data_IF_248934322357
#
_entry.id   IF_248934322357
#
_cell.length_a   1.000
_cell.length_b   1.000
_cell.length_c   1.000
_cell.angle_alpha   90.00
_cell.angle_beta   90.00
_cell.angle_gamma   90.00
#
_symmetry.space_group_name_H-M   'P 1'
#
loop_
_entity.id
_entity.type
_entity.pdbx_description
1 polymer ?
#
# COMPACT_ATOMS: atom_id res chain seq x y z
N UNK A 1 -13.55 -3.01 -24.67
CA UNK A 1 -13.42 -1.87 -24.36
C UNK A 1 -11.57 -1.54 -23.93
N UNK A 2 -11.14 -0.11 -24.34
CA UNK A 2 -9.85 0.29 -24.76
C UNK A 2 -8.76 -0.37 -24.08
N UNK A 3 -7.68 -0.66 -24.52
CA UNK A 3 -6.35 -0.48 -24.07
C UNK A 3 -6.12 1.03 -23.85
N UNK A 4 -5.85 1.29 -22.51
CA UNK A 4 -5.36 2.43 -22.31
C UNK A 4 -3.85 2.21 -21.56
N UNK A 5 -3.00 2.38 -23.16
CA UNK A 5 -1.97 2.92 -23.10
C UNK A 5 -1.51 4.43 -21.98
N UNK A 6 -1.89 4.09 -20.60
CA UNK A 6 -1.91 5.59 -19.57
C UNK A 6 0.03 5.42 -19.61
N UNK A 7 0.57 6.79 -20.08
CA UNK A 7 1.32 7.36 -19.22
C UNK A 7 1.96 6.99 -18.42
N UNK A 8 1.40 5.79 -17.42
CA UNK A 8 1.97 5.60 -15.92
C UNK A 8 2.58 4.06 -15.80
N UNK A 9 3.65 4.33 -15.20
CA UNK A 9 3.98 2.67 -14.89
C UNK A 9 3.10 2.30 -13.67
N UNK A 10 2.59 1.20 -13.58
CA UNK A 10 1.96 0.55 -12.39
C UNK A 10 2.28 -0.20 -11.70
N UNK A 11 2.21 -0.06 -10.16
CA UNK A 11 3.25 -0.83 -8.98
C UNK A 11 1.98 -1.66 -8.47
N UNK A 12 2.55 -2.20 -7.75
CA UNK A 12 1.32 -2.91 -6.73
C UNK A 12 2.39 -2.53 -5.57
N UNK A 13 1.96 -2.07 -4.04
CA UNK A 13 2.54 -1.44 -3.36
C UNK A 13 1.93 -2.22 -2.13
N UNK A 14 2.69 -2.83 -1.30
CA UNK A 14 2.10 -3.46 -0.16
C UNK A 14 3.23 -3.19 1.01
N UNK A 15 2.86 -4.18 2.01
CA UNK A 15 4.23 -4.43 3.24
C UNK A 15 5.05 -5.20 2.60
N UNK A 16 6.66 -4.97 3.62
CA UNK A 16 7.48 -5.90 3.02
C UNK A 16 7.21 -7.62 4.12
N UNK A 17 6.47 -7.24 5.03
CA UNK A 17 6.28 -8.55 5.50
C UNK A 17 5.17 -9.30 4.84
N UNK A 18 4.64 -8.75 4.46
CA UNK A 18 3.61 -9.45 3.39
C UNK A 18 4.05 -11.03 2.58
N UNK A 19 5.04 -10.06 1.86
CA UNK A 19 6.08 -10.76 1.01
C UNK A 19 7.26 -11.61 1.47
N UNK A 20 7.26 -11.66 3.08
CA UNK A 20 8.31 -11.97 3.69
C UNK A 20 7.66 -13.24 4.62
N UNK A 21 8.54 -14.65 4.86
CA UNK A 21 8.70 -15.32 5.54
C UNK A 21 8.73 -14.38 7.07
N UNK A 22 8.60 -15.79 8.10
CA UNK A 22 8.97 -14.95 9.79
C UNK A 22 10.42 -14.56 9.90
N UNK A 23 11.55 -15.48 8.89
CA UNK A 23 12.44 -15.45 8.89
C UNK A 23 13.44 -14.19 8.39
N UNK A 24 12.32 -13.23 7.98
CA UNK A 24 12.49 -11.73 7.10
C UNK A 24 12.93 -12.20 5.45
N UNK A 25 13.29 -13.74 5.21
CA UNK A 25 13.77 -14.44 3.65
C UNK A 25 12.32 -14.71 2.73
N UNK A 26 12.35 -13.81 1.35
CA UNK A 26 11.00 -13.95 0.81
C UNK A 26 10.60 -14.47 0.36
N UNK A 27 9.02 -14.79 0.44
CA UNK A 27 8.60 -15.75 -0.05
C UNK A 27 8.79 -16.55 -1.27
N UNK A 28 8.38 -17.94 -1.80
CA UNK A 28 8.47 -18.39 -3.07
C UNK A 28 7.62 -17.07 -4.39
N UNK A 29 6.28 -17.33 -4.08
CA UNK A 29 5.32 -16.87 -4.70
C UNK A 29 4.48 -15.98 -4.01
N UNK A 30 3.28 -15.54 -4.67
CA UNK A 30 2.29 -14.94 -3.74
C UNK A 30 1.24 -15.17 -5.31
N UNK A 31 -0.23 -15.13 -4.82
CA UNK A 31 -1.10 -14.77 -5.72
C UNK A 31 -2.11 -13.51 -6.13
N UNK A 32 -1.66 -12.61 -7.00
CA UNK A 32 -2.82 -11.76 -6.88
C UNK A 32 -4.13 -12.10 -7.22
N UNK A 33 -4.94 -11.70 -6.48
CA UNK A 33 -6.70 -12.02 -7.13
C UNK A 33 -6.96 -10.63 -7.50
N UNK A 34 -8.06 -10.88 -8.85
CA UNK A 34 -8.38 -9.92 -9.20
C UNK A 34 -10.13 -10.28 -10.05
N UNK A 35 -10.87 -9.32 -10.18
CA UNK A 35 -12.55 -9.35 -10.46
C UNK A 35 -11.36 -10.20 -12.08
N UNK A 36 -12.69 -10.94 -12.67
CA UNK A 36 -12.78 -10.72 -14.40
C UNK A 36 -13.34 -9.56 -15.14
N UNK A 37 -13.00 -9.33 -16.33
CA UNK A 37 -14.13 -8.36 -16.75
C UNK A 37 -15.12 -8.88 -17.42
N UNK A 38 -15.08 -10.48 -17.64
CA UNK A 38 -16.37 -11.40 -18.28
C UNK A 38 -17.73 -11.14 -16.58
N UNK A 39 -16.79 -11.05 -15.57
CA UNK A 39 -17.94 -11.13 -14.36
C UNK A 39 -17.93 -12.54 -13.88
N UNK A 40 -17.60 -13.24 -14.62
CA UNK A 40 -17.75 -14.99 -14.74
C UNK A 40 -17.08 -15.55 -13.59
N UNK A 41 -15.92 -15.46 -13.45
CA UNK A 41 -14.94 -16.25 -12.46
C UNK A 41 -13.94 -15.15 -11.49
N UNK A 42 -13.50 -15.53 -10.76
CA UNK A 42 -12.15 -14.98 -10.18
C UNK A 42 -10.58 -15.51 -11.01
N UNK A 43 -10.11 -13.90 -11.34
CA UNK A 43 -8.39 -14.42 -11.67
C UNK A 43 -7.37 -14.30 -10.52
N UNK A 44 -6.87 -15.74 -10.45
CA UNK A 44 -5.53 -15.76 -9.40
C UNK A 44 -4.30 -15.63 -10.74
N UNK A 45 -3.48 -14.27 -10.17
CA UNK A 45 -2.40 -14.26 -10.97
C UNK A 45 -1.09 -14.96 -9.83
N UNK A 46 -0.35 -16.13 -10.07
CA UNK A 46 0.76 -16.17 -9.63
C UNK A 46 1.79 -15.50 -9.79
N UNK A 47 2.48 -14.69 -9.41
CA UNK A 47 3.60 -13.63 -8.98
C UNK A 47 4.95 -14.53 -7.86
N UNK A 48 5.62 -15.20 -8.63
CA UNK A 48 6.79 -15.63 -8.32
C UNK A 48 7.52 -14.40 -7.60
N UNK A 49 8.38 -14.53 -6.34
CA UNK A 49 8.70 -13.07 -5.55
C UNK A 49 10.47 -13.07 -5.76
N UNK A 50 10.51 -14.52 -6.32
CA UNK A 50 12.42 -15.07 -6.30
C UNK A 50 12.57 -15.77 -7.97
N UNK A 51 13.07 -15.47 -8.47
CA UNK A 51 13.73 -16.23 -9.56
C UNK A 51 14.90 -16.85 -9.15
N UNK A 52 15.08 -17.68 -9.13
CA UNK A 52 16.01 -19.42 -8.62
C UNK A 52 16.97 -19.22 -7.46
N UNK A 53 17.31 -17.76 -7.16
CA UNK A 53 18.62 -17.02 -6.08
C UNK A 53 17.29 -16.77 -4.66
N UNK A 54 16.74 -16.99 -3.92
CA UNK A 54 16.43 -16.17 -2.72
C UNK A 54 16.95 -15.15 -2.35
N UNK A 55 17.38 -14.60 -2.32
CA UNK A 55 18.52 -13.60 -2.26
C UNK A 55 18.16 -12.45 -3.01
N UNK A 56 18.01 -12.59 -4.07
CA UNK A 56 17.43 -11.52 -5.45
C UNK A 56 15.64 -11.72 -5.41
N UNK A 57 14.94 -10.99 -4.96
CA UNK A 57 13.76 -10.59 -4.91
C UNK A 57 13.57 -9.84 -5.95
N UNK A 58 12.19 -10.49 -7.16
CA UNK A 58 11.71 -8.93 -7.81
C UNK A 58 10.79 -8.30 -7.31
N UNK A 59 10.51 -8.14 -6.46
CA UNK A 59 10.22 -6.73 -5.67
C UNK A 59 11.22 -6.06 -5.17
N UNK A 60 10.82 -4.69 -5.06
CA UNK A 60 11.92 -3.69 -4.17
C UNK A 60 11.67 -3.14 -2.65
N UNK A 61 12.36 -3.42 -1.98
CA UNK A 61 12.25 -3.05 -0.47
C UNK A 61 12.54 -1.38 -0.33
N UNK A 62 11.59 -0.80 0.54
CA UNK A 62 12.81 0.44 0.65
C UNK A 62 13.84 0.64 1.60
N UNK A 63 14.73 1.37 1.21
CA UNK A 63 15.90 1.05 1.53
C UNK A 63 16.19 1.24 3.13
N UNK A 64 15.26 1.96 4.02
CA UNK A 64 15.60 1.98 5.20
C UNK A 64 14.99 0.80 5.66
N UNK A 65 15.36 -0.11 6.47
CA UNK A 65 14.93 -1.45 7.11
C UNK A 65 14.05 -1.62 7.52
N UNK A 66 13.83 -0.07 8.49
CA UNK A 66 12.38 -0.27 9.46
C UNK A 66 11.00 0.23 8.94
N UNK A 67 11.27 0.89 7.43
CA UNK A 67 10.32 1.12 6.66
C UNK A 67 9.81 0.12 5.97
N UNK A 68 8.67 -0.59 6.31
CA UNK A 68 7.86 -1.38 5.93
C UNK A 68 6.75 -1.19 4.64
N UNK A 69 7.87 -0.91 3.21
CA UNK A 69 6.92 -0.69 1.80
C UNK A 69 7.85 -1.45 0.79
N UNK A 70 7.22 -2.24 0.34
CA UNK A 70 7.06 -3.19 -0.81
C UNK A 70 6.85 -2.95 -2.05
N UNK A 71 7.23 -2.49 -3.05
CA UNK A 71 6.91 -2.40 -4.33
C UNK A 71 7.32 -3.40 -5.75
N UNK A 72 5.82 -3.54 -6.77
CA UNK A 72 6.44 -4.22 -7.59
C UNK A 72 6.14 -3.83 -8.85
N UNK A 73 6.62 -3.74 -9.92
CA UNK A 73 6.08 -3.24 -11.02
C UNK A 73 5.04 -4.79 -11.67
N UNK A 74 3.70 -3.80 -11.85
CA UNK A 74 3.07 -5.03 -12.83
C UNK A 74 3.30 -4.51 -14.36
N UNK A 75 3.16 -5.74 -15.15
CA UNK A 75 2.41 -5.52 -16.62
C UNK A 75 1.78 -6.24 -17.31
N UNK A 76 1.62 -6.19 -18.49
CA UNK A 76 0.46 -6.84 -18.97
C UNK A 76 0.14 -8.21 -18.83
N UNK A 77 1.10 -9.01 -18.56
CA UNK A 77 0.79 -10.11 -18.29
C UNK A 77 -0.20 -10.39 -16.66
N UNK A 78 0.01 -9.60 -15.70
CA UNK A 78 -0.48 -9.40 -14.70
C UNK A 78 -2.05 -8.46 -14.93
N UNK A 79 -1.66 -7.76 -15.59
CA UNK A 79 -3.40 -6.92 -15.65
C UNK A 79 -4.16 -6.98 -16.74
N UNK A 80 -3.56 -8.58 -17.93
CA UNK A 80 -4.83 -8.59 -18.65
C UNK A 80 -6.11 -9.68 -18.27
N UNK A 81 -7.19 -8.65 -18.70
CA UNK A 81 -8.50 -9.70 -18.23
C UNK A 81 -8.79 -9.23 -17.45
N UNK A 82 -8.80 -8.39 -16.65
CA UNK A 82 -8.97 -8.01 -15.01
C UNK A 82 -9.13 -7.06 -14.78
N UNK A 83 -10.17 -6.79 -14.01
CA UNK A 83 -10.77 -5.50 -13.55
C UNK A 83 -9.74 -4.41 -12.45
N UNK A 84 -9.24 -3.89 -13.00
CA UNK A 84 -8.52 -3.03 -11.87
C UNK A 84 -8.21 -1.14 -12.15
N UNK A 85 -8.34 -0.63 -10.87
CA UNK A 85 -8.26 0.86 -10.92
C UNK A 85 -6.61 1.35 -10.25
N UNK A 86 -6.25 2.16 -10.43
CA UNK A 86 -4.76 2.59 -9.63
C UNK A 86 -5.13 3.81 -9.24
N UNK A 87 -4.43 4.53 -8.11
CA UNK A 87 -3.80 6.29 -7.36
C UNK A 87 -2.72 6.28 -8.64
N UNK A 88 -2.87 7.61 -9.28
CA UNK A 88 -2.04 8.69 -10.19
C UNK A 88 -1.24 9.18 -9.14
N UNK A 89 -0.29 8.94 -9.60
CA UNK A 89 0.83 9.95 -8.28
C UNK A 89 0.85 11.23 -8.50
N UNK A 90 0.18 11.83 -9.22
CA UNK A 90 0.60 13.03 -9.96
C UNK A 90 -0.60 13.83 -9.48
N UNK A 91 -1.63 13.39 -9.49
CA UNK A 91 -3.53 13.78 -9.39
C UNK A 91 -3.77 13.09 -7.96
N UNK A 92 -3.90 12.08 -7.35
CA UNK A 92 -4.13 11.30 -6.47
C UNK A 92 -3.28 10.78 -5.12
N UNK A 93 -2.51 11.70 -4.77
CA UNK A 93 -1.78 11.40 -3.78
C UNK A 93 -0.82 13.06 -3.65
N UNK A 94 -0.68 12.77 -2.55
CA UNK A 94 0.27 14.38 -1.84
C UNK A 94 1.74 13.90 -2.15
N UNK A 95 2.23 15.09 -3.00
CA UNK A 95 3.96 15.28 -2.15
C UNK A 95 3.95 15.03 -1.09
N UNK A 96 5.36 15.18 -0.47
CA UNK A 96 6.19 15.38 1.10
C UNK A 96 5.27 16.60 1.41
N UNK A 97 5.78 18.03 0.80
CA UNK A 97 4.94 19.06 1.62
C UNK A 97 3.63 19.21 1.23
N UNK A 98 2.69 18.98 0.55
CA UNK A 98 1.64 18.88 0.22
C UNK A 98 0.65 18.40 1.33
N UNK A 99 1.31 16.92 1.85
CA UNK A 99 1.08 15.89 2.70
C UNK A 99 1.04 16.93 3.93
N UNK A 100 2.47 17.11 4.46
CA UNK A 100 2.26 17.87 5.68
C UNK A 100 1.87 19.51 5.76
N UNK A 101 0.50 19.87 4.75
CA UNK A 101 -0.10 20.96 5.02
C UNK A 101 -1.01 20.69 4.60
N UNK A 102 -1.66 19.45 4.19
CA UNK A 102 -3.03 19.13 3.73
C UNK A 102 -3.87 18.21 4.80
N UNK A 103 -2.92 17.40 5.81
CA UNK A 103 -3.08 16.19 6.27
C UNK A 103 -3.41 16.64 7.69
N UNK A 104 -3.68 16.16 9.18
CA UNK A 104 -4.00 16.72 9.97
C UNK A 104 -4.89 15.55 11.09
N UNK A 105 -4.70 15.86 12.25
CA UNK A 105 -4.84 14.96 13.17
C UNK A 105 -6.78 15.50 12.73
N UNK A 106 -7.46 14.58 13.17
CA UNK A 106 -8.67 14.40 13.16
C UNK A 106 -9.35 14.48 11.55
N UNK A 107 -8.80 14.33 10.32
CA UNK A 107 -8.78 13.87 9.11
C UNK A 107 -9.77 12.50 9.07
N UNK A 108 -10.69 12.66 8.05
CA UNK A 108 -11.47 11.40 7.76
C UNK A 108 -10.50 10.56 6.98
N UNK A 109 -10.79 9.45 6.95
CA UNK A 109 -9.90 8.21 5.99
C UNK A 109 -10.65 7.11 6.21
N UNK A 110 -10.86 6.52 5.26
CA UNK A 110 -10.84 4.94 4.40
C UNK A 110 -9.73 3.96 4.41
N UNK A 111 -10.34 3.28 4.58
CA UNK A 111 -9.31 1.90 4.72
C UNK A 111 -9.92 0.56 3.61
N UNK A 112 -9.26 0.63 2.30
CA UNK A 112 -10.09 -0.78 1.57
C UNK A 112 -9.12 -1.96 1.78
N UNK A 113 -9.24 -2.79 1.96
CA UNK A 113 -9.13 -4.60 2.22
C UNK A 113 -9.94 -5.49 2.50
N UNK A 114 -8.98 -6.85 2.72
CA UNK A 114 -10.35 -7.87 3.04
C UNK A 114 -9.89 -8.53 4.22
N UNK A 115 -9.81 -8.15 5.07
CA UNK A 115 -9.75 -8.33 6.48
C UNK A 115 -9.91 -10.25 6.48
N UNK A 116 -9.39 -10.53 7.47
CA UNK A 116 -9.11 -12.35 7.29
C UNK A 116 -9.56 -13.16 6.08
N UNK A 117 -9.20 -12.20 5.10
CA UNK A 117 -8.68 -12.89 3.86
C UNK A 117 -10.66 -13.40 3.31
N UNK A 118 -11.38 -12.11 4.33
CA UNK A 118 -13.04 -12.34 3.52
C UNK A 118 -13.39 -12.13 2.45
N UNK A 119 -13.37 -12.85 1.36
CA UNK A 119 -13.74 -12.59 0.31
C UNK A 119 -15.10 -13.30 0.19
N UNK A 120 -16.12 -12.60 0.24
CA UNK A 120 -17.45 -12.74 0.15
C UNK A 120 -17.74 -14.20 -0.86
N UNK A 121 -18.89 -14.82 -1.20
CA UNK A 121 -19.59 -15.93 -1.58
C UNK A 121 -19.60 -16.12 -3.03
N UNK A 122 -19.45 -14.71 -3.99
CA UNK A 122 -19.64 -14.76 -4.93
C UNK A 122 -18.35 -14.67 -5.78
N UNK A 123 -18.52 -14.80 -7.28
CA UNK A 123 -17.09 -14.99 -8.46
C UNK A 123 -16.89 -13.08 -8.16
N UNK A 124 -17.66 -12.13 -7.88
CA UNK A 124 -17.06 -10.62 -7.82
C UNK A 124 -16.69 -10.42 -6.43
N UNK A 125 -15.87 -10.22 -6.16
CA UNK A 125 -15.09 -9.78 -4.63
C UNK A 125 -14.87 -8.47 -4.84
N UNK A 126 -15.83 -7.95 -3.69
CA UNK A 126 -15.50 -6.37 -3.06
C UNK A 126 -15.10 -6.42 -1.64
N UNK A 127 -14.22 -4.78 -1.73
CA UNK A 127 -13.44 -4.85 -0.67
C UNK A 127 -14.31 -4.39 0.56
N UNK A 128 -13.99 -5.01 1.86
CA UNK A 128 -14.49 -4.03 2.46
C UNK A 128 -13.65 -2.82 3.27
N UNK A 129 -15.08 -1.71 2.92
CA UNK A 129 -14.56 -0.41 3.80
C UNK A 129 -14.74 -0.42 4.93
N UNK A 130 -13.47 0.22 5.76
CA UNK A 130 -12.98 0.40 7.47
C UNK A 130 -12.74 1.76 7.03
N UNK A 131 -13.66 2.92 7.89
CA UNK A 131 -13.26 3.98 8.09
C UNK A 131 -12.76 4.57 9.56
N UNK A 132 -12.10 5.14 9.52
CA UNK A 132 -11.07 6.31 11.13
C UNK A 132 -10.87 7.63 10.90
N UNK A 133 -10.11 8.17 11.94
CA UNK A 133 -9.51 9.25 11.52
C UNK A 133 -7.76 9.48 11.65
N UNK A 134 -7.24 10.29 11.12
CA UNK A 134 -5.82 10.31 11.93
C UNK A 134 -5.62 10.04 13.48
N UNK A 135 -5.30 9.58 13.46
CA UNK A 135 -5.13 9.90 15.02
C UNK A 135 -3.70 10.70 15.96
N UNK A 136 -2.97 10.48 15.06
CA UNK A 136 -1.66 11.24 15.30
C UNK A 136 -0.40 10.60 14.10
N UNK A 137 0.03 12.32 13.91
CA UNK A 137 0.76 12.16 12.33
C UNK A 137 1.89 13.46 13.02
N UNK A 138 1.98 14.17 13.92
CA UNK A 138 2.89 15.25 13.78
C UNK A 138 3.99 14.66 14.04
N UNK A 139 3.68 13.63 15.14
CA UNK A 139 5.98 12.89 14.90
C UNK A 139 6.68 12.45 13.67
N UNK A 140 5.60 12.26 12.70
CA UNK A 140 5.95 11.98 11.35
C UNK A 140 6.51 13.32 11.10
N UNK A 141 5.57 14.06 11.11
CA UNK A 141 6.05 15.52 10.51
C UNK A 141 7.24 16.33 11.07
N UNK A 142 7.79 15.88 12.23
CA UNK A 142 8.45 16.34 13.02
C UNK A 142 9.85 15.32 13.07
N UNK A 143 9.66 14.50 11.88
CA UNK A 143 10.84 13.25 12.04
C UNK A 143 11.28 12.36 12.92
N UNK A 144 10.27 12.55 14.15
CA UNK A 144 10.21 11.62 15.44
C UNK A 144 10.04 10.33 15.30
N UNK A 145 9.21 10.10 13.96
CA UNK A 145 8.33 8.47 13.36
C UNK A 145 8.68 8.59 12.03
N UNK A 146 8.42 7.32 11.70
CA UNK A 146 8.31 6.87 10.26
C UNK A 146 7.06 7.00 9.63
N UNK A 147 6.43 6.33 10.37
CA UNK A 147 4.78 5.67 10.12
C UNK A 147 3.79 7.05 11.75
N UNK A 148 2.61 7.07 11.09
CA UNK A 148 1.14 7.87 11.57
C UNK A 148 0.42 6.71 12.19
N UNK A 149 -0.21 7.39 12.92
CA UNK A 149 -1.82 6.68 13.67
C UNK A 149 -2.63 6.98 12.84
N UNK A 150 -3.89 6.09 12.81
CA UNK A 150 -5.42 6.09 12.18
C UNK A 150 -5.97 5.67 12.81
N UNK A 151 -7.36 5.85 13.95
CA UNK A 151 -8.32 5.21 14.54
C UNK A 151 -9.16 4.51 13.69
N UNK A 152 -8.81 3.30 13.54
CA UNK A 152 -9.26 2.19 12.84
C UNK A 152 -9.12 0.69 13.30
N UNK A 153 -10.81 0.17 13.48
CA UNK A 153 -9.76 -1.22 13.62
C UNK A 153 -9.61 -2.41 12.34
N UNK A 154 -8.19 -2.46 12.16
CA UNK A 154 -7.67 -3.31 11.53
C UNK A 154 -7.59 -4.76 11.96
N UNK A 155 -7.45 -5.68 11.17
CA UNK A 155 -7.04 -6.81 11.50
C UNK A 155 -6.25 -7.69 10.49
N UNK A 156 -5.74 -9.06 10.96
CA UNK A 156 -4.98 -9.52 9.68
C UNK A 156 -5.55 -9.52 8.74
N UNK A 157 -4.98 -9.38 7.60
CA UNK A 157 -5.05 -9.27 6.22
C UNK A 157 -5.69 -7.50 5.38
N UNK A 158 -5.78 -7.02 6.47
CA UNK A 158 -5.28 -5.51 5.93
C UNK A 158 -4.08 -4.52 5.85
N UNK A 159 -3.45 -5.54 6.24
CA UNK A 159 -1.70 -4.94 6.00
C UNK A 159 -1.94 -4.88 4.19
N UNK A 160 -1.09 -3.43 3.67
CA UNK A 160 -0.84 -3.43 2.20
C UNK A 160 -2.04 -2.77 2.04
N UNK A 161 -3.24 -2.58 2.56
CA UNK A 161 -4.03 -1.80 2.64
C UNK A 161 -4.03 -0.27 2.07
N UNK A 162 -4.68 0.34 0.93
CA UNK A 162 -4.30 1.60 0.79
C UNK A 162 -5.57 2.70 1.82
N UNK A 163 -4.55 3.55 2.53
CA UNK A 163 -5.71 4.71 3.51
C UNK A 163 -5.43 5.93 2.45
N UNK A 164 -7.08 6.23 2.21
CA UNK A 164 -7.43 7.64 1.81
C UNK A 164 -7.71 8.28 2.66
N UNK A 165 -7.44 9.48 2.49
CA UNK A 165 -7.76 10.70 3.12
C UNK A 165 -9.11 11.03 2.32
N UNK A 166 -10.34 11.24 2.73
CA UNK A 166 -11.57 11.71 2.35
C UNK A 166 -11.36 13.21 1.79
N UNK A 167 -12.56 13.65 0.77
CA UNK A 167 -12.73 15.27 0.54
C UNK A 167 -12.95 15.79 1.78
N UNK A 168 -12.56 16.92 2.16
CA UNK A 168 -13.41 17.94 2.92
C UNK A 168 -13.92 19.66 2.34
N UNK A 169 -14.65 19.83 2.69
CA UNK A 169 -15.29 20.69 2.36
C UNK A 169 -14.88 21.93 3.92
N UNK A 170 -14.17 23.27 3.47
CA UNK A 170 -13.60 23.84 4.35
C UNK A 170 -14.74 24.69 4.78
N UNK A 171 -15.02 25.53 6.00
CA UNK A 171 -15.70 26.59 6.12
C UNK A 171 -14.82 27.62 6.88
N UNK A 172 -13.91 26.55 7.71
CA UNK A 172 -12.38 27.20 8.41
C UNK A 172 -10.92 26.29 8.34
N UNK A 173 -11.08 25.11 7.58
CA UNK A 173 -9.91 24.26 7.14
C UNK A 173 -9.43 24.43 5.81
N UNK A 174 -8.05 23.88 5.58
CA UNK A 174 -7.93 23.96 3.93
C UNK A 174 -9.17 22.73 2.87
N UNK A 175 -9.95 23.21 1.73
CA UNK A 175 -10.62 22.35 1.38
C UNK A 175 -9.71 21.51 0.38
N UNK A 176 -10.14 19.72 0.39
CA UNK A 176 -9.74 19.03 -0.63
C UNK A 176 -10.97 18.12 -1.33
N UNK A 177 -11.02 18.65 -2.42
CA UNK A 177 -12.23 18.02 -3.46
C UNK A 177 -12.23 16.86 -4.02
N UNK A 178 -10.36 16.22 -3.53
CA UNK A 178 -10.81 14.67 -4.25
C UNK A 178 -10.01 14.08 -2.83
N UNK A 179 -10.29 12.67 -3.05
CA UNK A 179 -9.97 11.29 -2.55
C UNK A 179 -8.46 11.43 -3.12
N UNK A 180 -7.36 11.42 -1.67
CA UNK A 180 -6.20 11.14 -1.67
C UNK A 180 -5.88 10.05 -0.89
N UNK A 181 -4.37 9.32 -1.44
CA UNK A 181 -3.63 8.26 -0.94
C UNK A 181 -2.66 8.59 -0.22
N UNK A 182 -2.85 8.51 1.02
CA UNK A 182 -1.91 9.06 1.97
C UNK A 182 -0.83 8.18 2.76
N UNK A 183 -1.11 6.81 2.50
CA UNK A 183 -0.38 5.96 3.27
C UNK A 183 -0.98 4.04 2.64
N UNK A 184 -0.43 3.38 3.53
CA UNK A 184 -0.57 1.99 3.39
C UNK A 184 -0.55 1.73 4.81
N UNK A 185 -1.83 0.77 5.15
CA UNK A 185 -1.77 0.16 6.46
C UNK A 185 -1.20 -1.02 6.94
N UNK A 186 -0.13 -0.71 7.35
CA UNK A 186 1.21 -1.59 8.50
C UNK A 186 0.16 -2.91 8.85
N UNK A 187 -0.21 -2.58 9.89
CA UNK A 187 -0.42 -3.58 10.99
C UNK A 187 -0.92 -2.98 12.43
N UNK A 188 -1.45 -3.47 13.37
CA UNK A 188 -2.40 -2.62 14.31
C UNK A 188 -0.94 -2.72 15.86
N UNK A 189 -1.72 -1.32 16.73
CA UNK A 189 -1.53 -1.39 18.29
C UNK A 189 -1.92 -2.62 18.97
N UNK A 190 -1.27 -3.82 19.67
CA UNK A 190 -1.78 -4.32 21.18
C UNK A 190 -1.36 -3.70 22.45
N UNK A 191 -2.52 -3.95 23.20
CA UNK A 191 -2.42 -3.45 24.80
C UNK A 191 -1.96 -4.82 24.90
N UNK A 192 -0.41 -5.07 25.77
CA UNK A 192 -0.42 -6.05 26.15
C UNK A 192 -0.18 -6.60 27.64
N UNK A 193 -1.05 -6.75 28.74
CA UNK A 193 -0.97 -6.68 29.56
C UNK A 193 -1.14 -8.41 30.10
N UNK A 194 -0.26 -8.44 31.13
CA UNK A 194 -0.03 -9.95 31.95
C UNK A 194 -1.43 -10.89 32.58
N UNK A 195 -2.85 -9.56 33.64
CA UNK A 195 -3.62 -9.68 33.69
C UNK A 195 -4.74 -10.01 32.37
N UNK A 196 -4.89 -9.14 31.68
CA UNK A 196 -5.87 -9.09 30.39
C UNK A 196 -5.66 -9.88 29.17
N UNK A 197 -4.56 -9.87 28.62
CA UNK A 197 -4.09 -10.29 27.76
C UNK A 197 -3.71 -9.50 26.48
N UNK A 198 -3.97 -9.84 25.21
CA UNK A 198 -3.53 -9.10 24.39
C UNK A 198 -4.76 -8.48 23.89
N UNK A 199 -5.00 -7.25 23.88
CA UNK A 199 -5.90 -6.16 23.01
C UNK A 199 -5.62 -5.70 22.14
N UNK A 200 -7.00 -5.40 20.97
CA UNK A 200 -6.30 -4.79 20.07
C UNK A 200 -7.04 -3.26 20.77
N UNK A 201 -6.05 -2.00 20.40
CA UNK A 201 -6.32 -0.76 20.68
C UNK A 201 -6.87 0.07 19.84
N UNK A 202 -7.25 -0.24 18.77
CA UNK A 202 -8.39 0.08 17.47
C UNK A 202 -7.17 1.14 16.22
N UNK A 203 -6.08 0.91 17.01
CA UNK A 203 -5.05 2.08 16.17
C UNK A 203 -4.38 1.10 14.96
N UNK A 204 -4.50 1.79 13.78
CA UNK A 204 -4.11 1.58 12.81
C UNK A 204 -2.53 2.29 12.02
N UNK A 205 -1.71 1.69 12.24
CA UNK A 205 -0.18 1.81 11.90
C UNK A 205 -0.26 2.09 10.71
N UNK A 206 -0.01 3.37 9.91
CA UNK A 206 0.40 3.85 8.42
C UNK A 206 1.60 3.84 8.14
N UNK A 207 2.17 3.94 6.71
CA UNK A 207 3.37 3.71 6.04
C UNK A 207 3.01 5.37 5.44
N UNK A 208 3.55 6.20 5.21
CA UNK A 208 3.26 7.37 4.50
C UNK A 208 3.37 6.88 3.43
N UNK A 209 2.49 7.73 2.18
CA UNK A 209 2.55 7.98 0.99
C UNK A 209 4.21 8.12 0.44
N UNK A 210 4.95 9.14 1.16
CA UNK A 210 6.04 9.37 1.23
C UNK A 210 6.99 8.23 0.49
N UNK A 211 6.98 7.53 1.93
CA UNK A 211 7.31 6.41 1.86
C UNK A 211 7.61 5.00 0.41
N UNK A 212 6.10 5.45 0.02
CA UNK A 212 5.94 4.71 -1.68
C UNK A 212 6.78 5.72 -2.86
N UNK A 213 7.20 6.07 -2.62
CA UNK A 213 7.75 7.70 -3.75
C UNK A 213 8.79 7.30 -3.41
N UNK A 214 9.85 7.02 -2.30
CA UNK A 214 11.24 6.74 -2.16
C UNK A 214 11.55 5.35 -2.18
N UNK A 215 10.21 4.38 -2.24
CA UNK A 215 10.91 3.22 -2.64
C UNK A 215 10.86 2.87 -3.98
N UNK A 216 9.72 4.03 -4.72
CA UNK A 216 9.37 3.89 -6.17
C UNK A 216 10.91 4.59 -6.96
N UNK A 217 11.11 5.45 -6.31
CA UNK A 217 12.65 6.44 -7.25
C UNK A 217 13.92 5.32 -6.92
N UNK A 218 13.54 4.86 -5.87
CA UNK A 218 15.02 4.02 -6.00
C UNK A 218 14.79 2.47 -7.48
N UNK A 219 14.02 1.93 -7.00
CA UNK A 219 13.51 1.22 -8.47
C UNK A 219 14.05 1.27 -9.73
N UNK A 220 13.70 2.87 -10.10
CA UNK A 220 14.44 3.10 -11.27
C UNK A 220 15.46 3.62 -11.16
N UNK A 221 16.23 3.91 -10.45
CA UNK A 221 17.53 4.38 -10.31
C UNK A 221 18.68 2.98 -10.58
N UNK A 222 18.22 1.92 -9.87
CA UNK A 222 18.75 1.09 -10.04
C UNK A 222 18.30 0.28 -11.35
N UNK A 223 17.66 0.63 -12.12
CA UNK A 223 17.16 0.36 -13.57
C UNK A 223 18.45 1.15 -14.32
N UNK A 224 18.59 2.05 -13.94
CA UNK A 224 18.66 3.20 -14.65
C UNK A 224 20.96 2.91 -14.80
N UNK A 225 21.00 2.61 -13.78
CA UNK A 225 22.58 1.55 -13.39
C UNK A 225 22.37 0.71 -13.97
N UNK A 226 22.37 -0.17 -14.33
CA UNK A 226 22.23 -1.68 -14.45
C UNK A 226 22.16 -1.77 -16.14
N UNK A 227 21.02 -0.48 -16.62
CA UNK A 227 21.14 -0.42 -18.23
C UNK A 227 22.23 0.32 -18.76
N UNK A 228 23.07 1.09 -17.94
CA UNK A 228 24.06 1.72 -18.38
C UNK A 228 25.43 0.51 -18.06
N UNK A 229 25.57 -0.33 -17.14
CA UNK A 229 26.56 -1.09 -16.71
C UNK A 229 26.51 -2.09 -18.09
N UNK A 230 24.88 -2.15 -18.92
CA UNK A 230 25.37 -3.04 -20.12
C UNK A 230 24.99 -2.43 -21.52
N UNK A 231 25.29 -1.62 -21.56
CA UNK A 231 25.57 -0.35 -22.54
C UNK A 231 27.14 0.07 -22.50
N UNK A 232 27.91 -0.44 -21.53
CA UNK A 232 29.74 -0.42 -21.52
C UNK A 232 30.26 -1.75 -21.20
N UNK A 233 29.72 -2.48 -21.90
CA UNK A 233 30.26 -3.82 -21.84
C UNK A 233 29.95 -4.06 -23.37
#
# INVERSE_FOLDING_TARGET
>A
MPKCTTGYDIYLVTNKHVLQNKDNSSKNEVRLLFNSIDNKQQVFRPLKLVEGNPSLPIWTGHTDSIVDIAIIKLNDLQLSGVIYDYFKSDKEAFNAEEFKKNVSEGDDVDILGFPYGFIGAGYKKYVILKNGVVSRIQDLFEEKSIDFLVDAFIFPGNSGSPVILRPKSGHKTKSNSQYKLIGVAKGHRYFDDAIVGKEVMGLCIVESVNRIFEAIERTEKVKGENDLEIMNK
#
